data_IF_741308445797
#
_entry.id   IF_741308445797
#
_cell.length_a   1.000
_cell.length_b   1.000
_cell.length_c   1.000
_cell.angle_alpha   90.00
_cell.angle_beta   90.00
_cell.angle_gamma   90.00
#
_symmetry.space_group_name_H-M   'P 1'
#
loop_
_entity.id
_entity.type
_entity.pdbx_description
1 polymer ?
#
# COMPACT_ATOMS: atom_id res chain seq x y z
N UNK A 1 31.64 -69.96 45.08
CA UNK A 1 31.09 -70.74 44.81
C UNK A 1 29.77 -71.04 45.77
N UNK A 2 28.46 -71.30 46.02
CA UNK A 2 27.62 -71.69 44.72
C UNK A 2 26.39 -70.24 45.35
N UNK A 3 25.57 -70.07 44.22
CA UNK A 3 24.46 -70.83 43.34
C UNK A 3 23.25 -70.53 42.80
N UNK A 4 22.45 -70.20 42.40
CA UNK A 4 21.67 -70.45 41.63
C UNK A 4 20.28 -69.79 42.21
N UNK A 5 19.18 -69.58 41.56
CA UNK A 5 18.18 -69.35 40.23
C UNK A 5 17.32 -68.73 40.50
N UNK A 6 16.62 -67.38 39.42
CA UNK A 6 15.98 -67.77 37.89
C UNK A 6 14.54 -67.35 38.10
N UNK A 7 14.26 -66.88 36.86
CA UNK A 7 12.89 -66.48 35.90
C UNK A 7 11.89 -65.65 37.26
N UNK A 8 11.73 -64.80 36.49
CA UNK A 8 10.62 -64.16 35.33
C UNK A 8 10.35 -63.34 34.41
N UNK A 9 11.10 -61.77 34.04
CA UNK A 9 10.81 -61.05 33.77
C UNK A 9 11.17 -60.60 32.14
N UNK A 10 11.01 -61.46 31.36
CA UNK A 10 11.18 -61.27 29.96
C UNK A 10 9.88 -62.24 29.24
N UNK A 11 8.90 -61.22 29.09
CA UNK A 11 8.37 -60.82 27.91
C UNK A 11 6.79 -59.54 28.01
N UNK A 12 7.55 -58.34 28.41
CA UNK A 12 6.14 -57.43 28.50
C UNK A 12 6.90 -56.22 27.70
N UNK A 13 8.09 -56.28 27.03
CA UNK A 13 8.69 -55.22 26.57
C UNK A 13 9.15 -54.98 25.26
N UNK A 14 8.85 -55.76 24.42
CA UNK A 14 9.03 -55.29 22.87
C UNK A 14 7.69 -55.19 21.95
N UNK A 15 6.40 -54.06 22.32
CA UNK A 15 5.37 -54.01 21.27
C UNK A 15 5.12 -53.10 21.29
N UNK A 16 4.83 -51.75 22.32
CA UNK A 16 4.93 -50.76 22.70
C UNK A 16 5.79 -49.47 21.74
N UNK A 17 6.57 -49.74 21.18
CA UNK A 17 7.55 -48.93 20.65
C UNK A 17 8.19 -48.84 19.13
N UNK A 18 7.19 -49.49 18.50
CA UNK A 18 7.06 -49.77 16.82
C UNK A 18 5.60 -49.20 16.02
N UNK A 19 4.58 -49.05 16.80
CA UNK A 19 3.77 -48.55 16.45
C UNK A 19 3.43 -46.75 16.63
N UNK A 20 4.20 -46.26 18.03
CA UNK A 20 4.00 -45.29 18.32
C UNK A 20 5.15 -44.14 17.60
N UNK A 21 5.75 -44.70 17.00
CA UNK A 21 7.20 -43.67 15.81
C UNK A 21 6.26 -43.19 14.51
N UNK A 22 5.52 -43.91 13.97
CA UNK A 22 5.17 -43.29 12.65
C UNK A 22 3.65 -42.21 13.36
N UNK A 23 3.15 -42.35 14.20
CA UNK A 23 2.12 -41.45 14.69
C UNK A 23 2.38 -40.20 15.18
N UNK A 24 4.00 -39.98 15.62
CA UNK A 24 4.62 -38.84 16.21
C UNK A 24 5.15 -38.31 15.05
N UNK A 25 5.41 -38.71 13.86
CA UNK A 25 6.22 -38.45 12.52
C UNK A 25 4.84 -37.39 12.12
N UNK A 26 3.76 -38.12 11.48
CA UNK A 26 2.92 -37.64 11.11
C UNK A 26 2.56 -36.61 11.93
N UNK A 27 2.35 -36.16 13.43
CA UNK A 27 2.03 -35.06 14.21
C UNK A 27 3.28 -34.10 13.91
N UNK A 28 4.34 -34.09 13.61
CA UNK A 28 5.45 -33.17 13.19
C UNK A 28 5.06 -32.56 11.90
N UNK A 29 4.71 -33.50 10.72
CA UNK A 29 4.38 -33.08 9.77
C UNK A 29 3.41 -32.19 9.33
N UNK A 30 2.27 -32.08 9.90
CA UNK A 30 1.17 -31.64 10.46
C UNK A 30 1.59 -30.10 10.82
N UNK A 31 2.71 -29.88 11.45
CA UNK A 31 2.75 -28.56 12.26
C UNK A 31 3.67 -27.44 11.17
N UNK A 32 4.43 -28.31 10.32
CA UNK A 32 5.13 -27.48 9.40
C UNK A 32 4.01 -26.56 8.10
N UNK A 33 2.76 -26.93 8.06
CA UNK A 33 1.75 -26.42 7.33
C UNK A 33 1.12 -25.14 7.53
N UNK A 34 2.10 -24.38 9.24
CA UNK A 34 1.39 -23.57 9.01
C UNK A 34 1.98 -22.34 9.35
N UNK A 35 2.83 -21.80 8.37
CA UNK A 35 3.78 -20.59 8.60
C UNK A 35 3.64 -19.76 7.06
N UNK A 36 2.16 -19.68 6.54
CA UNK A 36 2.60 -18.39 5.80
C UNK A 36 2.54 -16.99 7.05
N UNK A 37 3.80 -16.65 7.31
CA UNK A 37 4.18 -15.19 7.46
C UNK A 37 3.99 -14.28 6.55
N UNK A 38 2.62 -13.97 6.38
CA UNK A 38 1.74 -13.07 5.51
C UNK A 38 3.19 -11.41 6.00
N UNK A 39 4.40 -11.25 5.49
CA UNK A 39 5.00 -9.67 5.37
C UNK A 39 4.27 -9.09 6.30
N UNK A 40 4.39 -8.63 7.79
CA UNK A 40 3.89 -7.38 8.29
C UNK A 40 3.88 -6.70 7.42
N UNK A 41 2.44 -5.50 7.35
CA UNK A 41 2.54 -4.27 6.27
C UNK A 41 3.50 -3.60 7.62
N UNK A 42 4.96 -3.04 6.74
CA UNK A 42 5.82 -2.46 7.77
C UNK A 42 5.07 -0.84 7.93
N UNK A 43 4.19 -0.26 7.00
CA UNK A 43 3.52 0.74 6.73
C UNK A 43 2.11 0.75 7.39
N UNK A 44 1.44 0.99 8.28
CA UNK A 44 0.07 1.15 8.43
C UNK A 44 -0.45 2.77 8.76
N UNK A 45 -0.88 2.80 7.62
CA UNK A 45 -1.68 4.28 7.70
C UNK A 45 -3.33 3.78 7.82
N UNK A 46 -3.78 4.64 8.78
CA UNK A 46 -5.07 4.49 9.74
C UNK A 46 -5.99 6.16 9.60
N UNK A 47 -6.80 6.13 9.03
CA UNK A 47 -7.53 7.37 9.24
C UNK A 47 -9.00 7.64 9.77
N UNK A 48 -9.17 7.98 11.22
CA UNK A 48 -10.27 8.08 11.53
C UNK A 48 -10.87 9.39 11.38
N UNK A 49 -12.41 8.87 11.61
CA UNK A 49 -13.39 10.27 12.01
C UNK A 49 -13.17 10.41 13.36
N UNK A 50 -13.81 11.70 13.54
CA UNK A 50 -14.16 12.00 15.03
C UNK A 50 -15.54 11.41 15.18
N UNK A 51 -15.71 10.96 16.67
CA UNK A 51 -16.74 10.40 17.23
C UNK A 51 -17.58 11.59 18.15
N UNK A 52 -19.12 11.00 18.20
CA UNK A 52 -19.55 11.95 19.69
C UNK A 52 -19.04 10.91 21.11
N UNK A 53 -20.05 11.65 21.55
CA UNK A 53 -20.10 11.29 23.10
C UNK A 53 -21.81 10.79 23.51
N UNK A 54 -22.06 10.56 21.90
CA UNK A 54 -23.57 9.73 22.00
C UNK A 54 -23.25 8.88 21.43
N UNK A 55 -22.08 7.69 20.61
CA UNK A 55 -21.36 6.89 20.09
C UNK A 55 -21.05 5.61 21.37
N UNK A 56 -21.62 4.43 20.85
CA UNK A 56 -21.36 3.39 22.08
C UNK A 56 -19.75 3.33 22.49
N UNK A 57 -19.69 3.15 23.80
CA UNK A 57 -18.65 3.04 24.58
C UNK A 57 -17.52 2.41 23.58
N UNK A 58 -18.16 1.36 23.10
CA UNK A 58 -17.21 -0.15 22.14
C UNK A 58 -17.23 0.16 21.00
N UNK A 59 -17.60 1.47 20.13
CA UNK A 59 -17.41 2.27 18.91
C UNK A 59 -16.84 3.56 19.10
N UNK A 60 -16.13 3.96 20.45
CA UNK A 60 -15.35 5.14 20.33
C UNK A 60 -14.35 4.99 20.83
N UNK A 61 -13.12 5.88 20.80
CA UNK A 61 -11.80 5.66 21.91
C UNK A 61 -11.49 7.30 21.62
N UNK A 62 -11.04 7.40 23.14
CA UNK A 62 -10.28 8.92 23.21
C UNK A 62 -8.80 8.85 22.88
N UNK A 63 -8.52 10.00 22.56
CA UNK A 63 -7.00 10.16 22.61
C UNK A 63 -6.71 12.03 22.75
N UNK A 64 -5.57 11.55 23.15
CA UNK A 64 -5.55 13.61 23.22
C UNK A 64 -4.41 13.71 21.67
N UNK A 65 -5.11 14.92 21.53
CA UNK A 65 -4.53 15.39 19.78
C UNK A 65 -4.17 17.00 20.36
N UNK A 66 -3.21 17.67 20.72
CA UNK A 66 -2.80 18.80 20.60
C UNK A 66 -3.42 19.31 22.43
N UNK A 67 -3.06 18.40 23.05
CA UNK A 67 -3.80 18.64 24.93
C UNK A 67 -5.39 18.60 24.97
N UNK A 68 -5.94 18.64 23.94
CA UNK A 68 -7.14 18.27 23.40
C UNK A 68 -7.68 16.51 23.47
N UNK A 69 -8.28 16.17 24.19
CA UNK A 69 -9.29 14.85 24.34
C UNK A 69 -10.05 15.09 22.83
N UNK A 70 -9.90 14.05 22.41
CA UNK A 70 -10.62 14.09 20.72
C UNK A 70 -11.19 12.41 20.97
N UNK A 71 -12.66 12.64 20.91
CA UNK A 71 -13.00 11.19 20.40
C UNK A 71 -13.31 10.84 19.23
N UNK A 72 -12.93 9.61 18.91
CA UNK A 72 -12.25 8.99 17.94
C UNK A 72 -13.31 7.84 17.38
N UNK A 73 -13.41 7.89 16.44
CA UNK A 73 -14.24 6.17 16.01
C UNK A 73 -13.14 5.32 16.04
N UNK A 74 -13.55 3.79 16.85
CA UNK A 74 -13.00 2.63 16.43
C UNK A 74 -12.46 2.15 15.10
N UNK A 75 -13.17 2.41 14.06
CA UNK A 75 -13.25 2.19 12.64
C UNK A 75 -12.76 3.01 11.92
N UNK A 76 -11.70 2.97 11.35
CA UNK A 76 -11.04 3.51 10.35
C UNK A 76 -11.78 4.08 9.22
N UNK A 77 -12.27 5.14 8.57
CA UNK A 77 -13.01 5.39 7.56
C UNK A 77 -12.26 4.87 6.24
N UNK A 78 -10.90 4.67 6.22
CA UNK A 78 -9.77 3.76 5.16
C UNK A 78 -8.42 3.49 5.89
N UNK A 79 -7.62 2.54 5.14
CA UNK A 79 -6.56 1.71 5.82
C UNK A 79 -5.83 2.23 4.62
N UNK A 80 -4.46 1.60 4.46
CA UNK A 80 -3.02 1.95 3.82
C UNK A 80 -3.38 0.80 2.57
N UNK A 81 -4.22 -0.18 2.62
CA UNK A 81 -5.06 -0.77 1.43
C UNK A 81 -5.80 -0.02 0.36
N UNK A 82 -5.83 1.07 1.06
CA UNK A 82 -6.84 1.72 0.23
C UNK A 82 -5.93 2.69 -0.74
N UNK A 83 -4.88 2.46 -0.24
CA UNK A 83 -3.73 3.52 -0.73
C UNK A 83 -3.41 3.14 -2.34
N UNK A 84 -3.14 3.69 -3.49
CA UNK A 84 -3.13 3.12 -4.96
C UNK A 84 -1.29 3.79 -4.72
N UNK A 85 -0.97 4.81 -4.97
CA UNK A 85 -0.09 5.89 -4.48
C UNK A 85 0.45 6.75 -3.70
N UNK A 86 1.27 7.26 -3.63
CA UNK A 86 1.86 8.36 -2.50
C UNK A 86 2.56 9.27 -3.85
N UNK A 87 2.62 10.69 -2.76
CA UNK A 87 4.02 11.27 -3.40
C UNK A 87 4.33 12.36 -1.85
N UNK A 88 5.99 12.36 -1.74
CA UNK A 88 5.93 12.71 0.15
C UNK A 88 6.58 14.14 -1.02
N UNK A 89 6.95 14.97 0.42
CA UNK A 89 7.11 16.39 0.23
C UNK A 89 7.92 16.98 1.59
N UNK A 90 8.50 17.65 1.64
CA UNK A 90 9.10 18.03 3.10
C UNK A 90 8.13 19.13 3.54
N UNK A 91 8.30 18.81 5.09
CA UNK A 91 7.09 19.71 6.39
C UNK A 91 8.00 20.68 6.31
N UNK A 92 7.48 21.86 7.22
CA UNK A 92 8.19 22.64 7.81
C UNK A 92 8.92 22.10 8.55
N UNK A 93 7.77 21.34 9.76
CA UNK A 93 8.88 21.24 11.04
C UNK A 93 9.97 19.88 10.54
N UNK A 94 10.53 19.83 9.45
CA UNK A 94 11.76 19.20 9.22
C UNK A 94 11.44 17.40 9.28
N UNK A 95 9.95 17.02 9.36
CA UNK A 95 9.39 16.22 9.00
C UNK A 95 9.06 16.01 7.44
N UNK A 96 8.28 14.91 6.81
CA UNK A 96 7.84 14.83 6.16
C UNK A 96 6.61 14.74 5.49
N UNK A 97 5.42 15.54 4.97
CA UNK A 97 4.53 15.01 4.49
C UNK A 97 4.19 14.17 3.20
N UNK A 98 2.62 13.50 3.31
CA UNK A 98 2.70 12.81 2.21
C UNK A 98 1.10 13.28 1.30
N UNK A 99 0.92 13.19 0.28
CA UNK A 99 0.16 13.11 -0.39
C UNK A 99 -0.27 11.85 -0.83
N UNK A 100 -1.66 11.16 -0.54
CA UNK A 100 -2.22 10.08 -0.82
C UNK A 100 -3.40 9.79 -2.26
N UNK A 101 -2.97 8.84 -2.95
CA UNK A 101 -3.92 8.77 -3.96
C UNK A 101 -4.48 7.13 -3.59
N UNK A 102 -6.19 7.75 -3.08
CA UNK A 102 -7.00 6.76 -3.03
C UNK A 102 -7.68 5.78 -4.30
N UNK A 103 -7.58 4.62 -3.78
CA UNK A 103 -8.38 3.61 -4.82
C UNK A 103 -10.02 3.80 -4.77
N UNK A 104 -10.96 3.36 -6.05
CA UNK A 104 -12.16 3.75 -5.98
C UNK A 104 -13.10 3.71 -4.45
N UNK A 105 -12.43 2.95 -3.39
CA UNK A 105 -13.06 2.36 -2.33
C UNK A 105 -12.71 3.34 -1.47
N UNK A 106 -11.60 4.15 -1.16
CA UNK A 106 -10.71 4.93 -0.49
C UNK A 106 -11.23 5.88 -0.78
N UNK A 107 -11.61 6.83 -2.14
CA UNK A 107 -11.86 7.76 -2.49
C UNK A 107 -13.42 7.39 -1.93
N UNK A 108 -14.67 6.98 -2.59
CA UNK A 108 -15.91 7.29 -2.24
C UNK A 108 -16.01 7.58 -0.88
N UNK A 109 -15.18 6.45 0.12
CA UNK A 109 -15.54 6.44 1.52
C UNK A 109 -15.29 8.15 2.14
N UNK A 110 -14.56 8.87 1.52
CA UNK A 110 -13.52 10.16 1.86
C UNK A 110 -14.80 11.14 1.06
N UNK A 111 -14.82 10.87 0.36
CA UNK A 111 -16.23 11.61 -0.46
C UNK A 111 -17.70 11.39 0.28
N UNK A 112 -18.09 10.34 0.94
CA UNK A 112 -19.01 10.24 1.60
C UNK A 112 -18.77 10.96 3.10
N UNK A 113 -17.95 10.42 3.88
CA UNK A 113 -17.02 11.04 4.75
C UNK A 113 -17.26 13.08 4.90
N UNK A 114 -16.95 13.21 3.85
CA UNK A 114 -16.41 14.86 3.69
C UNK A 114 -17.92 15.22 3.36
N UNK A 115 -18.67 14.61 3.12
CA UNK A 115 -19.89 15.13 2.47
C UNK A 115 -21.09 15.27 4.20
N UNK A 116 -20.78 14.21 4.54
CA UNK A 116 -22.05 13.65 5.55
C UNK A 116 -21.42 14.27 7.18
N UNK A 117 -20.10 14.66 7.04
CA UNK A 117 -19.59 15.29 8.59
C UNK A 117 -18.40 16.73 8.16
N UNK A 118 -19.07 17.55 7.80
CA UNK A 118 -18.29 18.74 7.51
C UNK A 118 -18.26 19.16 8.81
N UNK A 119 -17.14 19.95 8.76
CA UNK A 119 -16.57 20.54 10.41
C UNK A 119 -15.94 19.14 11.81
N UNK A 120 -16.08 17.93 11.25
CA UNK A 120 -15.34 17.33 12.13
C UNK A 120 -13.98 17.05 11.54
N UNK A 121 -13.03 16.55 12.42
CA UNK A 121 -12.14 15.96 12.49
C UNK A 121 -11.13 14.78 11.82
N UNK A 122 -10.91 14.93 10.61
CA UNK A 122 -10.13 13.32 10.15
C UNK A 122 -8.65 13.58 11.52
N UNK A 123 -8.01 12.08 11.58
CA UNK A 123 -6.97 11.96 12.62
C UNK A 123 -6.12 11.29 11.84
N UNK A 124 -5.13 11.33 11.42
CA UNK A 124 -4.41 10.07 10.46
C UNK A 124 -3.36 9.26 11.59
N UNK A 125 -3.49 7.90 11.98
CA UNK A 125 -2.40 7.43 12.62
C UNK A 125 -1.76 6.44 11.47
N UNK A 126 -0.09 6.57 11.93
CA UNK A 126 0.53 6.20 11.45
C UNK A 126 1.53 4.85 12.50
N UNK A 127 1.24 3.63 11.68
CA UNK A 127 2.02 2.41 13.16
C UNK A 127 0.82 2.88 14.41
N UNK A 128 0.30 3.59 15.04
CA UNK A 128 -0.88 3.50 15.99
C UNK A 128 -0.34 4.69 16.44
N UNK A 129 0.63 5.39 15.84
CA UNK A 129 0.65 7.17 16.54
C UNK A 129 0.01 8.44 15.46
N UNK A 130 -0.45 8.50 16.75
CA UNK A 130 -1.21 10.61 16.00
C UNK A 130 -0.03 11.25 15.33
N UNK A 131 -0.51 11.45 13.96
CA UNK A 131 0.85 11.80 13.21
C UNK A 131 0.18 13.46 13.03
N UNK A 132 -1.38 13.82 12.65
CA UNK A 132 -1.77 14.20 11.76
C UNK A 132 -3.31 14.40 12.37
N UNK A 133 -3.91 15.64 12.20
CA UNK A 133 -5.36 15.89 12.18
C UNK A 133 -6.03 17.09 11.28
N UNK A 134 -6.31 16.66 10.46
CA UNK A 134 -7.30 17.67 9.26
C UNK A 134 -8.76 17.93 9.41
N UNK A 135 -9.53 18.97 9.52
CA UNK A 135 -10.88 19.30 9.74
C UNK A 135 -11.25 19.22 8.36
N UNK A 136 -12.70 18.72 7.97
CA UNK A 136 -12.96 18.76 7.32
C UNK A 136 -13.81 20.30 6.60
N UNK A 137 -13.02 20.74 6.08
CA UNK A 137 -13.51 22.18 4.97
C UNK A 137 -15.10 21.91 4.00
N UNK A 138 -14.72 21.23 3.42
CA UNK A 138 -15.32 20.61 2.15
C UNK A 138 -15.52 19.37 1.80
N UNK A 139 -16.42 19.52 0.90
CA UNK A 139 -16.63 18.00 0.25
C UNK A 139 -15.34 17.94 -1.07
N UNK A 140 -14.55 16.54 -0.77
CA UNK A 140 -13.50 15.84 -1.40
C UNK A 140 -13.87 15.21 -2.57
N UNK A 141 -13.73 15.22 -3.95
CA UNK A 141 -14.23 14.35 -4.79
C UNK A 141 -12.69 13.47 -5.56
N UNK A 142 -11.93 14.75 -5.52
CA UNK A 142 -10.48 14.20 -6.13
C UNK A 142 -9.80 12.76 -5.84
N UNK A 143 -10.20 12.04 -4.52
CA UNK A 143 -9.50 11.21 -4.21
C UNK A 143 -8.17 11.31 -3.68
N UNK A 144 -7.91 12.42 -3.52
CA UNK A 144 -6.74 12.69 -2.63
C UNK A 144 -6.87 13.06 -1.56
N UNK A 145 -5.64 12.31 -0.69
CA UNK A 145 -5.79 12.97 0.83
C UNK A 145 -4.46 13.11 1.30
N UNK A 146 -4.19 14.76 2.18
CA UNK A 146 -2.90 15.38 2.29
C UNK A 146 -2.60 14.72 3.77
N UNK A 147 -1.71 14.19 4.03
CA UNK A 147 -0.81 14.06 5.65
C UNK A 147 0.09 15.16 5.71
N UNK A 148 -0.11 16.31 6.14
CA UNK A 148 0.90 17.94 6.16
C UNK A 148 1.90 17.37 6.71
N UNK A 149 2.49 16.62 7.94
CA UNK A 149 3.64 16.27 8.40
C UNK A 149 3.50 15.31 9.23
N UNK A 150 4.84 15.43 10.05
CA UNK A 150 4.49 13.75 10.84
C UNK A 150 5.31 12.49 10.26
N UNK A 151 5.41 12.05 9.13
CA UNK A 151 5.89 11.06 8.86
C UNK A 151 7.63 11.00 8.89
N UNK A 152 8.21 10.28 9.23
CA UNK A 152 9.89 9.89 9.68
C UNK A 152 10.57 9.43 8.14
N UNK A 153 11.75 9.91 7.92
CA UNK A 153 12.31 9.83 6.27
C UNK A 153 12.19 7.94 6.43
N UNK A 154 12.41 7.03 7.33
CA UNK A 154 12.89 5.97 7.50
C UNK A 154 11.25 5.01 6.50
N UNK A 155 10.10 5.75 6.83
CA UNK A 155 8.85 5.23 6.75
C UNK A 155 8.69 5.37 5.03
N UNK A 156 9.24 6.60 4.44
CA UNK A 156 8.68 7.22 3.38
C UNK A 156 9.80 6.23 2.25
N UNK A 157 11.35 6.05 3.03
CA UNK A 157 11.65 4.91 2.08
C UNK A 157 11.07 3.23 1.99
N UNK A 158 10.63 3.21 2.99
CA UNK A 158 9.59 2.06 2.66
C UNK A 158 8.55 1.99 2.24
N UNK A 159 7.63 3.02 2.25
CA UNK A 159 6.85 3.61 0.93
C UNK A 159 6.88 3.71 -0.42
N UNK A 160 8.22 3.84 -0.76
CA UNK A 160 8.76 4.03 -2.21
C UNK A 160 9.09 2.78 -2.84
N UNK A 161 9.44 1.79 -1.98
CA UNK A 161 9.81 0.77 -2.47
C UNK A 161 8.27 -0.69 -2.66
N UNK A 162 7.25 -0.01 -1.81
CA UNK A 162 5.74 -0.66 -1.80
C UNK A 162 4.90 -0.19 -2.78
N UNK A 163 4.98 1.20 -2.80
CA UNK A 163 3.78 2.42 -3.64
C UNK A 163 4.53 2.99 -4.97
N UNK A 164 3.94 3.15 -5.82
CA UNK A 164 4.23 3.54 -7.03
C UNK A 164 4.22 4.94 -6.61
N UNK A 165 5.07 6.14 -7.15
CA UNK A 165 5.19 7.73 -7.04
C UNK A 165 3.59 8.08 -7.61
N UNK A 166 2.76 9.14 -7.41
CA UNK A 166 1.82 10.19 -8.28
C UNK A 166 2.29 10.20 -9.17
N UNK A 167 3.47 10.97 -9.66
CA UNK A 167 4.04 11.72 -10.85
C UNK A 167 4.08 10.14 -11.83
N UNK A 168 4.24 8.84 -11.51
CA UNK A 168 4.73 8.28 -12.25
C UNK A 168 4.03 7.94 -12.91
N UNK A 169 2.44 7.58 -12.12
CA UNK A 169 1.01 6.81 -12.69
C UNK A 169 0.44 8.07 -13.92
N UNK A 170 0.61 9.66 -13.61
CA UNK A 170 0.06 10.29 -14.59
C UNK A 170 1.00 10.10 -16.01
N UNK A 171 2.47 9.78 -15.84
CA UNK A 171 3.31 9.38 -16.76
C UNK A 171 2.89 8.30 -17.42
N UNK A 172 2.51 7.19 -16.90
CA UNK A 172 1.99 5.61 -17.21
C UNK A 172 0.56 5.98 -18.18
N UNK A 173 -0.14 6.79 -17.89
CA UNK A 173 -2.34 7.18 -17.95
C UNK A 173 -1.52 8.14 -19.21
N UNK A 174 -0.65 8.39 -19.67
CA UNK A 174 -0.71 9.38 -21.33
C UNK A 174 -0.73 8.60 -22.30
N UNK A 175 -0.68 7.74 -22.31
CA UNK A 175 -0.75 6.55 -23.45
C UNK A 175 -1.67 6.12 -23.95
N UNK A 176 -2.68 5.98 -23.22
CA UNK A 176 -4.23 5.72 -23.82
C UNK A 176 -5.34 7.16 -23.45
N UNK A 177 -5.51 7.24 -25.04
CA UNK A 177 -6.97 8.52 -24.51
C UNK A 177 -8.23 8.28 -24.01
N UNK A 178 -8.54 6.99 -24.21
CA UNK A 178 -9.80 6.92 -23.51
C UNK A 178 -9.65 5.92 -22.34
N UNK A 179 -8.40 5.63 -21.56
CA UNK A 179 -8.61 5.24 -20.03
C UNK A 179 -8.74 6.16 -19.04
N UNK A 180 -9.09 7.37 -19.33
CA UNK A 180 -8.73 8.40 -17.88
C UNK A 180 -9.93 8.77 -17.34
N UNK A 181 -10.80 8.09 -17.46
CA UNK A 181 -12.09 8.34 -16.42
C UNK A 181 -12.54 7.07 -15.43
N UNK A 182 -12.16 5.47 -16.01
CA UNK A 182 -12.94 5.01 -15.60
C UNK A 182 -12.46 3.56 -14.75
N UNK A 183 -10.94 3.29 -14.79
CA UNK A 183 -10.50 2.55 -13.51
C UNK A 183 -9.28 2.62 -12.96
N UNK A 184 -9.34 3.16 -11.84
CA UNK A 184 -8.25 2.76 -10.90
C UNK A 184 -7.92 1.29 -10.49
N UNK A 185 -6.70 1.25 -10.15
CA UNK A 185 -6.64 -0.65 -10.03
C UNK A 185 -7.39 -0.80 -8.64
N UNK A 186 -7.95 -2.00 -8.27
CA UNK A 186 -9.33 -1.90 -7.64
C UNK A 186 -8.91 -2.64 -6.59
N UNK A 187 -8.16 -4.05 -7.77
CA UNK A 187 -7.81 -5.57 -6.83
C UNK A 187 -6.46 -5.42 -6.73
N UNK A 188 -6.07 -5.99 -6.03
CA UNK A 188 -4.37 -6.41 -5.21
C UNK A 188 -3.95 -6.66 -6.57
N UNK A 189 -4.07 -7.33 -7.54
CA UNK A 189 -3.61 -8.18 -8.62
C UNK A 189 -2.93 -7.02 -9.72
N UNK A 190 -4.42 -6.00 -9.87
CA UNK A 190 -3.84 -4.92 -10.40
C UNK A 190 -3.40 -3.67 -10.06
N UNK A 191 -2.98 -3.73 -8.68
CA UNK A 191 -2.23 -2.65 -8.29
C UNK A 191 -1.05 -3.06 -8.08
N UNK A 192 -0.50 -4.34 -8.52
CA UNK A 192 0.55 -4.92 -8.31
C UNK A 192 1.17 -5.20 -9.76
N UNK A 193 0.24 -5.36 -10.83
CA UNK A 193 0.84 -4.69 -12.05
C UNK A 193 0.77 -3.72 -12.76
N UNK A 194 0.38 -3.01 -12.11
CA UNK A 194 0.74 -1.26 -12.22
C UNK A 194 1.92 -1.23 -11.69
N UNK A 195 2.19 -1.23 -10.34
CA UNK A 195 3.84 -1.33 -9.96
C UNK A 195 5.21 -1.96 -10.86
N UNK A 196 4.65 -3.39 -10.58
CA UNK A 196 5.51 -3.79 -11.93
C UNK A 196 5.95 -2.73 -13.68
N UNK A 197 5.02 -2.68 -14.08
CA UNK A 197 4.56 -2.31 -15.03
C UNK A 197 5.56 -0.98 -15.15
N UNK A 198 5.42 0.30 -13.94
CA UNK A 198 5.69 1.37 -13.54
C UNK A 198 7.39 1.32 -13.44
N UNK A 199 7.73 0.33 -12.79
CA UNK A 199 9.09 -0.53 -12.07
C UNK A 199 10.41 -0.55 -14.02
N UNK A 200 9.40 -1.56 -14.73
CA UNK A 200 9.88 -1.71 -16.18
C UNK A 200 10.27 -0.58 -16.85
N UNK A 201 8.53 0.37 -16.80
CA UNK A 201 9.17 1.37 -17.33
C UNK A 201 10.03 2.66 -16.70
N UNK A 202 10.29 2.51 -15.72
CA UNK A 202 11.49 3.31 -15.25
C UNK A 202 12.77 2.79 -15.08
N UNK A 203 13.19 1.06 -15.28
CA UNK A 203 14.10 0.64 -15.83
C UNK A 203 14.61 0.99 -17.05
N UNK A 204 13.67 1.08 -18.11
CA UNK A 204 13.35 1.70 -19.63
C UNK A 204 14.39 2.45 -19.71
N UNK A 205 13.61 3.42 -19.02
CA UNK A 205 13.75 4.80 -19.60
C UNK A 205 14.94 5.40 -19.08
N UNK A 206 15.66 4.80 -17.78
CA UNK A 206 16.83 4.73 -17.17
C UNK A 206 18.25 4.31 -17.93
N UNK A 207 17.93 2.67 -18.55
CA UNK A 207 18.73 2.20 -19.75
C UNK A 207 18.85 3.04 -20.89
N UNK A 208 17.72 4.30 -21.69
CA UNK A 208 17.59 4.63 -22.73
C UNK A 208 18.30 5.86 -22.30
N UNK A 209 18.33 6.48 -21.11
CA UNK A 209 19.16 7.78 -20.47
C UNK A 209 20.57 7.33 -19.92
N UNK A 210 20.98 5.92 -20.25
CA UNK A 210 22.32 5.80 -20.44
C UNK A 210 22.98 5.90 -21.61
N UNK A 211 21.81 5.18 -22.48
CA UNK A 211 22.58 4.86 -23.75
C UNK A 211 22.53 6.15 -24.35
N UNK A 212 21.59 6.88 -23.93
CA UNK A 212 21.55 8.93 -24.87
C UNK A 212 23.33 9.43 -24.31
N UNK A 213 23.27 9.27 -23.27
CA UNK A 213 24.20 9.76 -22.23
C UNK A 213 25.63 9.06 -22.60
N UNK A 214 25.65 7.91 -23.31
CA UNK A 214 26.91 7.14 -24.27
C UNK A 214 26.88 7.76 -25.98
N UNK A 215 25.96 8.39 -26.24
CA UNK A 215 25.97 8.33 -27.39
C UNK A 215 25.21 7.86 -28.77
N UNK A 216 24.63 6.71 -28.46
CA UNK A 216 23.71 6.07 -29.03
C UNK A 216 22.58 6.31 -29.31
N UNK A 217 22.71 7.14 -30.23
CA UNK A 217 21.38 7.53 -30.83
C UNK A 217 20.82 6.61 -31.90
N UNK A 218 19.67 6.57 -31.45
CA UNK A 218 18.32 5.77 -32.01
C UNK A 218 16.95 6.54 -32.98
N UNK A 219 17.14 6.82 -34.01
CA UNK A 219 16.23 7.47 -34.38
C UNK A 219 14.61 7.26 -33.68
N UNK A 220 14.07 8.03 -33.26
CA UNK A 220 12.64 7.80 -33.11
C UNK A 220 11.74 7.38 -33.78
N UNK A 221 10.98 6.21 -34.06
CA UNK A 221 10.36 6.20 -34.80
C UNK A 221 8.55 7.05 -34.80
N UNK A 222 8.70 7.04 -36.14
CA UNK A 222 8.05 8.31 -36.49
C UNK A 222 6.20 8.38 -35.95
N UNK A 223 5.81 9.31 -35.50
CA UNK A 223 4.75 9.52 -34.83
C UNK A 223 3.43 9.45 -36.08
N UNK A 224 2.45 8.59 -35.89
CA UNK A 224 1.71 8.43 -36.78
C UNK A 224 0.32 9.28 -36.65
N UNK A 225 0.83 9.93 -37.78
CA UNK A 225 0.03 11.70 -37.57
C UNK A 225 0.38 13.12 -38.29
N UNK A 226 2.03 13.02 -38.53
CA UNK A 226 1.81 13.87 -39.57
C UNK A 226 2.01 13.88 -41.08
N UNK A 227 0.60 13.91 -41.50
CA UNK A 227 0.18 14.46 -42.91
C UNK A 227 -0.02 15.98 -43.01
N UNK A 228 1.65 16.69 -43.70
CA UNK A 228 1.41 18.08 -44.25
C UNK A 228 0.93 17.92 -44.88
N UNK A 229 -0.40 18.25 -45.42
CA UNK A 229 -1.55 18.87 -46.58
C UNK A 229 -0.45 19.03 -47.66
N UNK A 230 -0.40 18.18 -49.00
CA UNK A 230 0.24 18.72 -49.87
C UNK A 230 -0.62 20.21 -50.56
N UNK A 231 -1.54 20.86 -49.97
CA UNK A 231 -1.24 22.49 -50.20
C UNK A 231 -0.42 23.52 -49.93
N UNK A 232 0.77 22.74 -49.00
CA UNK A 232 1.32 23.73 -48.58
C UNK A 232 3.10 23.59 -49.17
N UNK A 233 3.33 22.88 -50.16
CA UNK A 233 4.68 22.34 -50.75
C UNK A 233 4.55 23.22 -52.32
N UNK A 234 3.16 23.55 -52.17
CA UNK A 234 3.22 24.42 -54.16
C UNK A 234 3.27 25.60 -54.45
N UNK A 235 3.34 26.58 -52.88
CA UNK A 235 3.49 28.07 -52.68
C UNK A 235 4.78 29.10 -52.50
N UNK A 236 5.50 27.79 -52.96
CA UNK A 236 6.89 28.61 -52.66
C UNK A 236 7.89 28.25 -53.91
N UNK A 237 6.74 28.38 -55.19
CA UNK A 237 7.53 28.01 -55.95
C UNK A 237 7.33 29.61 -57.23
N UNK A 238 7.55 30.61 -57.02
CA UNK A 238 7.21 32.05 -57.78
C UNK A 238 8.66 32.53 -57.46
#
# INVERSE_FOLDING_TARGET
>A
MPGCNIVTIWFLSQVTMRHFAPLVAILLLLQAGCSTFKKDDKVLITVFSQGSDMDSPKSIFRRNVEGREVILKVIPEFTHKSIIAFHPFPAEDGTYGVALKLDFKGANALEIVTRTRQGEMLVSMVNGAIVDYVTIDGIVNNGIFTIWRGLPEELIAVMDEEYPRISALKKSTKDTPYEQLDMLPSTSKEKKEVHDRVKDDAKKEEKDAKRRARGEFDPEPPTPGGVVPLSEALNEGQ
#
